data_IF_663661073594
#
_entry.id   IF_663661073594
#
_cell.length_a   1.000
_cell.length_b   1.000
_cell.length_c   1.000
_cell.angle_alpha   90.00
_cell.angle_beta   90.00
_cell.angle_gamma   90.00
#
_symmetry.space_group_name_H-M   'P 1'
#
loop_
_entity.id
_entity.type
_entity.pdbx_description
1 polymer ?
#
# COMPACT_ATOMS: atom_id res chain seq x y z
N UNK A 1 28.99 26.87 -30.85
CA UNK A 1 28.31 26.13 -30.16
C UNK A 1 27.39 24.79 -30.65
N UNK A 2 26.92 24.95 -32.40
CA UNK A 2 26.82 23.83 -32.77
C UNK A 2 27.63 22.86 -32.66
N UNK A 3 29.10 23.04 -32.60
CA UNK A 3 29.56 21.85 -32.60
C UNK A 3 30.15 20.87 -31.00
N UNK A 4 29.66 21.85 -30.13
CA UNK A 4 29.24 20.51 -29.06
C UNK A 4 28.32 19.74 -28.81
N UNK A 5 27.29 19.83 -29.54
CA UNK A 5 25.99 18.98 -29.82
C UNK A 5 26.35 17.95 -30.02
N UNK A 6 27.25 17.74 -31.07
CA UNK A 6 27.58 16.63 -31.75
C UNK A 6 28.78 15.47 -30.85
N UNK A 7 29.39 16.60 -30.09
CA UNK A 7 30.25 15.39 -29.16
C UNK A 7 29.20 14.97 -27.97
N UNK A 8 28.32 15.56 -27.18
CA UNK A 8 27.06 14.96 -26.33
C UNK A 8 26.38 13.89 -27.46
N UNK A 9 26.37 14.19 -28.79
CA UNK A 9 25.39 13.21 -29.26
C UNK A 9 25.87 11.45 -29.40
N UNK A 10 27.17 11.66 -29.41
CA UNK A 10 28.46 10.79 -30.26
C UNK A 10 28.44 9.89 -28.25
N UNK A 11 28.41 10.83 -27.23
CA UNK A 11 28.11 10.35 -26.50
C UNK A 11 27.57 9.55 -25.71
N UNK A 12 26.25 10.18 -25.59
CA UNK A 12 24.97 9.28 -25.67
C UNK A 12 24.61 7.87 -26.60
N UNK A 13 25.12 7.62 -27.36
CA UNK A 13 25.23 6.63 -28.26
C UNK A 13 26.32 5.85 -28.16
N UNK A 14 27.25 6.20 -27.71
CA UNK A 14 28.37 5.12 -26.88
C UNK A 14 27.96 5.14 -25.89
N UNK A 15 27.45 5.52 -24.64
CA UNK A 15 26.95 5.38 -23.43
C UNK A 15 25.87 3.87 -23.66
N UNK A 16 25.24 4.20 -24.61
CA UNK A 16 24.03 3.12 -24.65
C UNK A 16 24.67 1.86 -25.44
N UNK A 17 25.34 1.71 -26.22
CA UNK A 17 26.23 1.28 -26.41
C UNK A 17 26.45 -0.10 -25.33
N UNK A 18 27.26 0.76 -24.86
CA UNK A 18 28.02 0.50 -23.87
C UNK A 18 27.31 -0.71 -22.48
N UNK A 19 25.90 0.16 -22.47
CA UNK A 19 25.03 -0.62 -21.47
C UNK A 19 24.35 -2.06 -22.10
N UNK A 20 24.09 -1.77 -23.35
CA UNK A 20 24.11 -3.07 -24.41
C UNK A 20 25.12 -4.12 -24.15
N UNK A 21 26.26 -3.45 -24.31
CA UNK A 21 27.06 -4.57 -24.24
C UNK A 21 27.40 -5.58 -22.59
N UNK A 22 26.81 -4.73 -22.04
CA UNK A 22 27.16 -5.06 -20.44
C UNK A 22 25.60 -5.81 -19.93
N UNK A 23 24.67 -5.65 -21.34
CA UNK A 23 23.20 -6.63 -21.19
C UNK A 23 22.34 -5.51 -19.88
N UNK A 24 22.97 -4.51 -19.92
CA UNK A 24 21.77 -3.87 -19.34
C UNK A 24 20.96 -3.33 -20.11
N UNK A 25 19.74 -3.32 -19.67
CA UNK A 25 18.47 -2.48 -20.14
C UNK A 25 18.27 -1.18 -19.60
N UNK A 26 18.23 -0.66 -20.61
CA UNK A 26 18.09 1.31 -19.90
C UNK A 26 16.99 1.83 -20.89
N UNK A 27 16.27 2.56 -19.69
CA UNK A 27 15.09 3.32 -20.12
C UNK A 27 15.64 4.57 -20.88
N UNK A 28 14.81 4.38 -22.10
CA UNK A 28 15.11 5.97 -23.22
C UNK A 28 13.54 6.41 -23.50
N UNK A 29 13.60 7.69 -22.44
CA UNK A 29 12.50 8.70 -22.92
C UNK A 29 12.07 8.73 -24.66
N UNK A 30 10.60 8.75 -25.00
CA UNK A 30 10.41 9.76 -26.05
C UNK A 30 10.86 10.50 -26.49
N UNK A 31 11.56 11.55 -26.30
CA UNK A 31 11.94 12.30 -26.44
C UNK A 31 13.24 12.34 -25.97
N UNK A 32 14.53 11.97 -25.71
CA UNK A 32 15.60 11.84 -25.21
C UNK A 32 16.18 13.23 -25.11
N UNK A 33 16.40 13.99 -25.97
CA UNK A 33 16.84 15.29 -25.54
C UNK A 33 15.92 16.68 -25.26
N UNK A 34 16.90 17.42 -24.48
CA UNK A 34 16.30 18.55 -24.05
C UNK A 34 17.08 19.98 -23.37
N UNK A 35 16.73 20.75 -23.63
CA UNK A 35 17.82 21.49 -22.31
C UNK A 35 17.32 21.32 -20.87
N UNK A 36 18.24 22.15 -20.08
CA UNK A 36 18.78 21.47 -19.13
C UNK A 36 17.85 21.39 -17.94
N UNK A 37 16.23 21.87 -18.21
CA UNK A 37 15.35 21.79 -17.91
C UNK A 37 14.80 20.81 -17.85
N UNK A 38 14.09 20.55 -19.07
CA UNK A 38 13.64 18.94 -19.94
C UNK A 38 14.31 18.26 -19.47
N UNK A 39 15.55 17.97 -19.20
CA UNK A 39 16.03 16.77 -18.90
C UNK A 39 16.18 16.88 -17.03
N UNK A 40 16.06 17.66 -16.59
CA UNK A 40 15.66 17.33 -15.06
C UNK A 40 14.41 16.80 -14.98
N UNK A 41 13.07 17.32 -16.40
CA UNK A 41 12.01 16.99 -15.83
C UNK A 41 12.31 15.26 -15.96
N UNK A 42 12.28 14.89 -17.08
CA UNK A 42 12.69 13.32 -17.22
C UNK A 42 13.39 12.38 -16.24
N UNK A 43 14.30 13.22 -15.61
CA UNK A 43 14.91 12.27 -14.65
C UNK A 43 14.03 12.66 -13.13
N UNK A 44 13.21 13.44 -13.07
CA UNK A 44 12.08 13.86 -12.03
C UNK A 44 11.18 12.00 -12.12
N UNK A 45 10.45 12.58 -13.55
CA UNK A 45 9.12 11.51 -13.56
C UNK A 45 10.03 9.97 -13.59
N UNK A 46 11.34 10.11 -14.14
CA UNK A 46 11.96 8.60 -13.44
C UNK A 46 12.20 8.18 -12.42
N UNK A 47 12.50 9.06 -11.59
CA UNK A 47 12.80 8.75 -9.76
C UNK A 47 11.62 8.08 -9.20
N UNK A 48 10.26 8.37 -9.49
CA UNK A 48 9.16 7.35 -8.86
C UNK A 48 9.48 5.64 -9.38
N UNK A 49 9.96 5.70 -10.94
CA UNK A 49 9.89 4.42 -11.61
C UNK A 49 11.28 3.47 -10.84
N UNK A 50 12.45 4.15 -10.50
CA UNK A 50 13.46 3.91 -9.81
C UNK A 50 13.07 3.28 -8.69
N UNK A 51 12.54 4.24 -7.69
CA UNK A 51 12.10 4.01 -6.36
C UNK A 51 11.13 2.33 -6.45
N UNK A 52 10.35 2.16 -7.09
CA UNK A 52 9.43 0.79 -7.46
C UNK A 52 10.12 -0.24 -7.38
N UNK A 53 11.12 -0.28 -8.41
CA UNK A 53 12.31 -1.33 -8.77
C UNK A 53 13.29 -1.43 -7.45
N UNK A 54 13.47 -0.48 -7.29
CA UNK A 54 14.29 -0.73 -5.94
C UNK A 54 13.72 -1.40 -4.73
N UNK A 55 12.64 -0.83 -4.49
CA UNK A 55 11.29 -0.75 -3.29
C UNK A 55 11.48 -2.65 -3.36
N UNK A 56 10.76 -2.67 -5.04
CA UNK A 56 10.17 -4.40 -5.19
C UNK A 56 11.59 -5.55 -4.52
N UNK A 57 12.94 -4.56 -4.80
CA UNK A 57 13.92 -5.66 -4.99
C UNK A 57 13.97 -5.99 -3.01
N UNK A 58 13.48 -4.71 -2.63
CA UNK A 58 13.41 -5.14 -1.36
C UNK A 58 12.48 -4.83 -0.04
N UNK A 59 11.57 -5.44 -0.93
CA UNK A 59 10.15 -6.05 -0.41
C UNK A 59 9.88 -7.55 0.43
N UNK A 60 9.44 -7.44 1.28
CA UNK A 60 8.87 -8.64 2.03
C UNK A 60 7.40 -8.20 2.38
N UNK A 61 6.54 -8.88 1.69
CA UNK A 61 5.11 -9.54 1.75
C UNK A 61 4.55 -10.58 2.91
N UNK A 62 3.67 -10.06 4.24
CA UNK A 62 3.74 -11.11 5.20
C UNK A 62 2.22 -11.18 5.53
N UNK A 63 1.90 -12.23 5.25
CA UNK A 63 0.83 -12.81 4.89
C UNK A 63 -0.22 -13.54 6.19
N UNK A 64 -1.07 -13.35 6.71
CA UNK A 64 -1.72 -14.10 7.95
C UNK A 64 -3.09 -14.90 7.37
N UNK A 65 -2.89 -15.83 6.81
CA UNK A 65 -3.88 -16.40 6.34
C UNK A 65 -4.31 -17.94 6.90
N UNK A 66 -4.74 -19.03 6.21
CA UNK A 66 -5.17 -18.36 4.79
C UNK A 66 -6.62 -17.03 4.24
N UNK A 67 -6.61 -17.21 2.81
CA UNK A 67 -7.55 -16.23 2.49
C UNK A 67 -8.97 -16.73 3.23
N UNK A 68 -9.95 -15.61 3.48
CA UNK A 68 -11.55 -16.38 3.68
C UNK A 68 -11.81 -17.15 3.20
N UNK A 69 -12.42 -18.25 3.38
CA UNK A 69 -13.05 -19.23 2.62
C UNK A 69 -13.08 -19.40 1.07
N UNK A 70 -13.89 -19.06 0.11
CA UNK A 70 -14.12 -19.14 -1.48
C UNK A 70 -13.76 -17.81 -1.94
N UNK A 71 -13.48 -17.28 -1.38
CA UNK A 71 -12.73 -15.92 -1.84
C UNK A 71 -11.13 -15.87 -2.70
N UNK A 72 -11.92 -16.42 -3.84
CA UNK A 72 -10.89 -17.01 -4.88
C UNK A 72 -9.98 -16.21 -5.44
N UNK A 73 -10.35 -14.54 -5.48
CA UNK A 73 -10.35 -13.15 -6.24
C UNK A 73 -8.79 -12.78 -5.41
N UNK A 74 -8.61 -13.34 -4.19
CA UNK A 74 -7.29 -12.89 -3.63
C UNK A 74 -6.56 -14.20 -3.69
N UNK A 75 -6.60 -15.15 -4.75
CA UNK A 75 -5.92 -16.43 -4.78
C UNK A 75 -4.60 -15.76 -5.71
N UNK A 76 -3.30 -15.72 -5.01
CA UNK A 76 -1.83 -15.17 -5.57
C UNK A 76 -1.03 -16.03 -5.81
N UNK A 77 -0.28 -16.44 -7.38
CA UNK A 77 0.50 -17.23 -7.41
C UNK A 77 2.21 -16.52 -7.01
N UNK A 78 2.33 -17.09 -5.77
CA UNK A 78 3.60 -16.32 -5.19
C UNK A 78 5.01 -16.33 -5.89
N UNK A 79 4.59 -17.32 -7.13
CA UNK A 79 6.34 -17.53 -7.61
C UNK A 79 6.37 -16.47 -8.22
N UNK A 80 5.50 -15.69 -8.83
CA UNK A 80 5.79 -14.24 -10.11
C UNK A 80 6.41 -13.90 -9.05
N UNK A 81 6.46 -13.61 -7.97
CA UNK A 81 6.62 -12.26 -6.72
C UNK A 81 7.81 -12.69 -6.78
N UNK A 82 8.69 -14.03 -6.47
CA UNK A 82 10.32 -14.22 -6.47
C UNK A 82 10.70 -13.46 -7.56
N UNK A 83 10.38 -14.02 -8.99
CA UNK A 83 10.86 -13.80 -9.87
C UNK A 83 11.10 -12.02 -9.82
N UNK A 84 10.31 -11.34 -9.32
CA UNK A 84 10.53 -9.58 -9.41
C UNK A 84 11.26 -9.07 -8.11
N UNK A 85 11.96 -10.09 -7.32
CA UNK A 85 12.92 -9.88 -6.33
C UNK A 85 11.88 -9.84 -5.17
N UNK A 86 10.27 -9.70 -4.86
CA UNK A 86 9.76 -9.97 -3.91
C UNK A 86 9.71 -11.31 -2.72
N UNK A 87 10.06 -11.16 -1.54
CA UNK A 87 9.75 -12.33 -0.39
C UNK A 87 8.33 -12.38 -0.18
N UNK A 88 8.15 -13.86 0.31
CA UNK A 88 6.59 -13.67 1.08
C UNK A 88 6.81 -14.74 2.18
N UNK A 89 6.73 -13.90 3.44
CA UNK A 89 6.24 -15.14 4.13
C UNK A 89 4.73 -15.34 4.44
N UNK A 90 4.67 -16.81 4.69
CA UNK A 90 2.99 -17.38 5.06
C UNK A 90 2.85 -17.89 6.43
N UNK A 91 1.97 -16.92 7.36
CA UNK A 91 1.94 -17.15 8.43
C UNK A 91 0.24 -17.42 9.00
N UNK A 92 0.16 -18.10 9.96
CA UNK A 92 -1.33 -18.52 10.40
C UNK A 92 -2.07 -17.51 11.07
N UNK A 93 -3.34 -17.08 11.09
CA UNK A 93 -4.07 -16.19 12.15
C UNK A 93 -3.53 -16.70 13.30
N UNK A 94 -3.55 -18.05 13.96
CA UNK A 94 -3.14 -18.88 14.95
C UNK A 94 -2.08 -17.67 15.73
N UNK A 95 -1.31 -17.82 14.69
CA UNK A 95 0.22 -17.21 15.09
C UNK A 95 0.31 -15.85 14.93
N UNK A 96 -0.95 -15.25 14.22
CA UNK A 96 -0.41 -13.78 14.86
C UNK A 96 -1.62 -13.36 16.58
N UNK A 97 -2.77 -14.15 16.40
CA UNK A 97 -3.36 -14.62 17.64
C UNK A 97 -2.72 -14.85 18.64
N UNK A 98 -1.35 -15.88 18.73
CA UNK A 98 -0.72 -15.97 20.04
C UNK A 98 0.25 -14.73 20.21
N UNK A 99 0.94 -14.25 19.26
CA UNK A 99 1.54 -12.78 19.29
C UNK A 99 0.70 -11.66 19.90
N UNK A 100 -0.31 -11.66 19.73
CA UNK A 100 -1.49 -10.89 20.01
C UNK A 100 -1.50 -11.21 21.78
N UNK A 101 -1.76 -12.00 21.95
CA UNK A 101 -2.09 -12.66 23.80
C UNK A 101 -0.53 -12.51 23.89
N UNK A 102 0.39 -12.44 23.60
CA UNK A 102 1.60 -11.95 24.04
C UNK A 102 1.76 -11.01 24.51
N UNK A 103 1.34 -9.34 23.86
CA UNK A 103 1.69 -8.42 23.44
C UNK A 103 0.84 -7.39 25.16
N UNK A 104 -0.44 -8.64 25.53
CA UNK A 104 -1.38 -8.13 26.74
C UNK A 104 -0.46 -7.55 27.65
N UNK A 105 -1.46 -6.33 28.03
CA UNK A 105 -0.49 -5.54 29.11
C UNK A 105 1.01 -4.54 28.58
N UNK A 106 1.24 -4.86 27.78
CA UNK A 106 2.49 -4.31 27.05
C UNK A 106 2.67 -2.70 27.70
N UNK A 107 3.70 -2.28 28.51
CA UNK A 107 3.71 -0.90 29.07
C UNK A 107 3.77 0.31 27.85
N UNK A 108 3.88 -0.12 26.46
CA UNK A 108 3.95 0.74 25.62
C UNK A 108 2.08 1.02 24.67
N UNK A 109 1.44 0.21 25.10
CA UNK A 109 0.29 0.35 24.54
C UNK A 109 -0.36 1.48 25.51
N UNK A 110 -0.62 2.50 26.37
CA UNK A 110 -1.08 3.54 26.81
C UNK A 110 -0.35 4.97 25.79
N UNK A 111 0.79 4.80 25.50
CA UNK A 111 1.47 5.61 24.47
C UNK A 111 0.18 5.67 23.42
N UNK A 112 0.16 4.66 22.30
CA UNK A 112 -0.18 4.15 21.40
C UNK A 112 -2.01 4.65 21.85
N UNK A 113 -2.49 4.35 22.65
CA UNK A 113 -3.52 4.87 22.73
C UNK A 113 -4.19 6.31 23.09
N UNK A 114 -3.09 6.70 23.52
CA UNK A 114 -2.80 8.43 23.67
C UNK A 114 -2.66 8.76 22.36
N UNK A 115 -2.18 8.81 21.37
CA UNK A 115 -1.98 8.81 19.69
C UNK A 115 -3.25 8.24 19.07
N UNK A 116 -3.66 7.60 19.35
CA UNK A 116 -5.36 7.35 18.57
C UNK A 116 -6.64 7.92 19.38
N UNK A 117 -6.26 8.49 20.67
CA UNK A 117 -7.21 9.09 21.32
C UNK A 117 -7.91 10.90 20.73
N UNK A 118 -6.23 11.17 20.64
CA UNK A 118 -5.78 12.92 19.78
C UNK A 118 -6.31 12.75 18.14
N UNK A 119 -5.89 11.76 17.53
CA UNK A 119 -6.15 11.38 16.17
C UNK A 119 -7.67 11.17 15.45
N UNK A 120 -8.76 10.40 16.39
CA UNK A 120 -9.88 10.37 16.20
C UNK A 120 -10.71 11.25 16.75
N UNK A 121 -10.16 12.05 17.68
CA UNK A 121 -10.96 13.18 18.59
C UNK A 121 -12.57 12.83 19.20
N UNK A 122 -13.19 14.22 18.46
CA UNK A 122 -15.05 14.13 18.94
C UNK A 122 -15.72 12.54 18.16
N UNK A 123 -14.60 11.85 17.09
CA UNK A 123 -15.27 10.90 16.12
C UNK A 123 -15.28 9.44 16.76
N UNK A 124 -14.65 9.75 18.00
CA UNK A 124 -13.74 7.96 18.34
C UNK A 124 -15.43 7.79 19.81
N UNK A 125 -16.35 6.87 18.88
CA UNK A 125 -17.26 6.79 19.46
C UNK A 125 -17.14 5.22 20.36
N UNK A 126 -15.96 4.49 20.23
CA UNK A 126 -15.94 2.84 21.07
C UNK A 126 -14.24 3.22 21.67
N UNK A 127 -14.25 3.89 22.77
CA UNK A 127 -12.94 4.66 23.40
C UNK A 127 -12.36 3.23 23.99
N UNK A 128 -13.23 2.49 24.86
CA UNK A 128 -13.39 0.81 25.20
C UNK A 128 -12.35 -0.06 24.62
N UNK A 129 -12.39 -0.17 23.32
CA UNK A 129 -11.71 -0.94 22.43
C UNK A 129 -10.00 -0.18 21.86
N UNK A 130 -9.76 0.97 22.27
CA UNK A 130 -8.41 1.28 21.77
C UNK A 130 -7.16 0.78 22.34
N UNK A 131 -7.50 0.45 23.74
CA UNK A 131 -6.00 -0.75 24.01
C UNK A 131 -6.30 -1.94 23.24
N UNK A 132 -7.07 -2.60 22.90
CA UNK A 132 -6.97 -3.76 21.76
C UNK A 132 -6.42 -3.38 20.83
N UNK A 133 -7.09 -2.41 20.36
CA UNK A 133 -6.29 -1.71 18.54
C UNK A 133 -5.19 -1.44 18.65
N UNK A 134 -4.51 -0.66 19.70
CA UNK A 134 -3.40 -0.28 20.39
C UNK A 134 -2.20 -1.56 20.67
N UNK A 135 -2.59 -2.19 21.64
CA UNK A 135 -2.17 -3.74 21.55
C UNK A 135 -1.74 -4.74 20.15
N UNK A 136 -2.75 -4.37 19.44
CA UNK A 136 -2.83 -5.18 17.56
C UNK A 136 -1.86 -4.37 17.07
N UNK A 137 -1.94 -3.33 17.22
CA UNK A 137 -0.78 -2.33 16.02
C UNK A 137 0.97 -2.18 16.88
N UNK A 138 0.61 -2.93 17.98
CA UNK A 138 2.13 -3.15 18.38
C UNK A 138 2.45 -4.30 18.35
N UNK A 139 1.69 -5.01 17.93
CA UNK A 139 1.73 -6.54 17.43
C UNK A 139 2.60 -6.69 16.46
N UNK A 140 1.79 -6.26 15.38
CA UNK A 140 1.97 -5.82 13.75
C UNK A 140 3.29 -5.22 13.51
N UNK A 141 3.24 -4.65 14.41
CA UNK A 141 5.33 -3.76 14.69
C UNK A 141 5.86 -4.11 14.74
N UNK A 142 6.17 -5.22 15.70
CA UNK A 142 7.03 -5.80 16.76
C UNK A 142 7.18 -6.88 15.17
N UNK A 143 6.35 -7.71 15.24
CA UNK A 143 6.05 -9.11 14.15
C UNK A 143 6.92 -8.14 12.98
N UNK A 144 6.76 -7.35 12.06
CA UNK A 144 7.30 -6.33 11.26
C UNK A 144 8.73 -6.61 11.77
N UNK A 145 9.39 -5.98 12.69
CA UNK A 145 10.56 -6.10 12.93
C UNK A 145 11.43 -7.18 12.65
N UNK A 146 10.86 -8.03 13.82
CA UNK A 146 11.40 -9.34 13.86
C UNK A 146 11.60 -10.30 12.71
N UNK A 147 10.91 -9.89 11.53
CA UNK A 147 10.29 -11.13 10.63
C UNK A 147 11.14 -10.05 9.50
N UNK A 148 11.50 -9.32 9.06
CA UNK A 148 11.47 -8.66 7.85
C UNK A 148 12.88 -8.70 7.49
N UNK A 149 13.89 -9.31 8.17
CA UNK A 149 15.13 -9.88 8.01
C UNK A 149 16.11 -8.82 7.77
N UNK A 150 16.88 -9.01 6.48
CA UNK A 150 17.47 -7.85 5.72
C UNK A 150 16.56 -6.62 4.51
N UNK A 151 15.13 -7.20 4.06
CA UNK A 151 14.12 -6.60 3.56
C UNK A 151 14.26 -5.11 4.44
N UNK A 152 14.22 -3.97 3.71
CA UNK A 152 14.21 -2.78 3.81
C UNK A 152 12.48 -1.99 4.14
N UNK A 153 11.81 -2.76 3.18
CA UNK A 153 10.27 -2.66 3.19
C UNK A 153 9.25 -3.87 3.47
N UNK A 154 8.32 -3.71 3.96
CA UNK A 154 7.11 -4.98 4.89
C UNK A 154 6.09 -4.06 4.17
N UNK A 155 5.20 -5.42 3.45
CA UNK A 155 3.58 -4.79 3.71
C UNK A 155 2.99 -5.88 4.11
N UNK A 156 1.63 -6.08 4.55
CA UNK A 156 0.91 -7.59 5.11
C UNK A 156 -0.43 -7.61 4.25
N UNK A 157 -0.46 -9.08 4.02
CA UNK A 157 -2.04 -9.55 4.08
C UNK A 157 -2.21 -10.14 4.80
N UNK A 158 -3.39 -9.39 5.62
CA UNK A 158 -4.28 -10.01 6.92
C UNK A 158 -5.66 -9.94 6.23
N UNK A 159 -6.97 -10.66 7.59
CA UNK A 159 -8.20 -10.70 7.16
C UNK A 159 -8.92 -9.95 8.02
N UNK A 160 -10.09 -9.45 8.29
CA UNK A 160 -11.35 -9.43 9.45
C UNK A 160 -12.29 -10.42 9.78
N UNK A 161 -12.10 -11.24 8.87
CA UNK A 161 -13.36 -12.14 8.60
C UNK A 161 -12.89 -13.66 8.27
N UNK A 162 -13.50 -14.73 8.31
CA UNK A 162 -14.67 -15.26 9.61
C UNK A 162 -14.49 -14.77 10.70
N UNK A 163 -13.38 -15.08 11.16
CA UNK A 163 -13.12 -15.43 12.40
C UNK A 163 -12.36 -14.75 13.56
N UNK A 164 -11.76 -13.71 13.03
CA UNK A 164 -11.15 -12.47 13.57
C UNK A 164 -11.98 -11.68 14.39
N UNK A 165 -12.92 -11.17 14.04
CA UNK A 165 -13.94 -10.37 14.68
C UNK A 165 -14.40 -10.81 16.09
N UNK A 166 -14.33 -12.51 15.78
CA UNK A 166 -14.85 -13.03 17.61
C UNK A 166 -13.35 -13.38 18.33
N UNK A 167 -12.33 -13.54 17.40
CA UNK A 167 -11.04 -14.13 18.46
C UNK A 167 -10.64 -12.92 18.67
N UNK A 168 -10.55 -11.75 17.87
CA UNK A 168 -9.70 -10.26 18.85
C UNK A 168 -10.83 -9.66 19.92
N UNK A 169 -11.66 -9.57 18.78
CA UNK A 169 -12.98 -8.56 19.80
C UNK A 169 -13.31 -7.39 19.05
N UNK A 170 -12.75 -7.53 18.11
CA UNK A 170 -12.75 -5.71 17.12
C UNK A 170 -12.25 -6.01 15.42
N UNK A 171 -12.48 -5.01 14.73
CA UNK A 171 -11.71 -5.28 13.31
C UNK A 171 -10.56 -4.51 13.09
N UNK A 172 -9.79 -4.61 12.36
CA UNK A 172 -8.18 -4.30 12.45
C UNK A 172 -8.41 -2.68 11.38
N UNK A 173 -9.32 -2.55 10.57
CA UNK A 173 -9.64 -1.37 9.27
C UNK A 173 -8.84 -0.55 9.77
N UNK A 174 -9.04 0.12 11.13
CA UNK A 174 -8.47 1.29 11.78
C UNK A 174 -6.74 1.27 12.11
N UNK A 175 -6.47 0.29 12.55
CA UNK A 175 -5.09 -0.36 12.65
C UNK A 175 -4.21 -0.54 11.58
N UNK A 176 -5.15 -0.77 10.24
CA UNK A 176 -4.63 -1.31 8.99
C UNK A 176 -4.12 0.01 8.06
N UNK A 177 -5.33 1.06 8.95
CA UNK A 177 -4.78 2.59 8.06
C UNK A 177 -3.84 2.86 8.74
N UNK A 178 -3.48 2.77 10.13
CA UNK A 178 -2.52 3.57 10.89
C UNK A 178 -1.40 3.13 10.56
N UNK A 179 -0.79 1.51 10.07
CA UNK A 179 0.42 1.10 9.23
C UNK A 179 0.61 1.57 8.21
N UNK A 180 -0.64 2.07 7.28
CA UNK A 180 -0.27 2.30 5.65
C UNK A 180 0.15 3.52 5.93
N UNK A 181 -0.43 4.79 6.95
CA UNK A 181 0.49 5.65 6.88
C UNK A 181 1.54 6.39 7.55
N UNK A 182 2.16 4.35 8.63
CA UNK A 182 3.44 4.87 8.30
C UNK A 182 4.25 4.02 7.64
N UNK A 183 3.87 3.89 6.40
CA UNK A 183 4.66 3.20 5.26
C UNK A 183 5.02 1.67 5.19
N UNK A 184 3.60 1.00 6.24
CA UNK A 184 3.51 -0.29 6.06
C UNK A 184 1.76 -0.91 6.15
N UNK A 185 1.82 -1.00 4.53
CA UNK A 185 0.60 -1.16 3.65
C UNK A 185 -0.19 -2.23 4.29
N UNK A 186 -0.97 -2.64 3.96
CA UNK A 186 -2.13 -3.56 4.78
C UNK A 186 -3.10 -4.03 3.89
N UNK A 187 -3.35 -4.97 2.93
CA UNK A 187 -4.33 -5.61 2.37
C UNK A 187 -5.34 -6.43 2.96
N UNK A 188 -6.66 -6.12 2.76
CA UNK A 188 -7.87 -7.26 3.38
C UNK A 188 -7.54 -8.09 2.30
N UNK A 189 -8.03 -9.90 3.08
CA UNK A 189 -8.78 -10.82 2.82
C UNK A 189 -7.24 -11.65 2.32
N UNK A 190 -6.25 -11.46 2.93
CA UNK A 190 -5.02 -12.16 2.61
C UNK A 190 -4.88 -11.55 0.98
N UNK A 191 -4.80 -10.55 0.34
CA UNK A 191 -4.62 -10.23 -1.06
C UNK A 191 -3.38 -9.84 -0.97
N UNK A 192 -2.34 -10.81 -1.22
CA UNK A 192 -1.13 -10.85 -1.51
C UNK A 192 -0.38 -9.24 -2.91
N UNK A 193 -1.21 -9.63 -4.00
CA UNK A 193 -1.25 -8.67 -5.19
C UNK A 193 -1.55 -7.35 -4.13
N UNK A 194 -3.00 -7.43 -3.36
CA UNK A 194 -3.62 -6.06 -3.43
C UNK A 194 -2.16 -5.35 -2.28
N UNK A 195 -1.55 -5.96 -1.13
CA UNK A 195 -0.91 -5.39 -0.99
C UNK A 195 0.77 -5.33 -1.50
N UNK A 196 0.79 -6.03 -2.48
CA UNK A 196 1.79 -5.69 -3.22
C UNK A 196 1.71 -3.99 -4.13
N UNK A 197 0.10 -3.98 -4.73
CA UNK A 197 -0.18 -2.90 -5.42
C UNK A 197 -0.41 -1.76 -4.35
N UNK A 198 -0.58 -1.62 -3.31
CA UNK A 198 -0.47 -0.80 -2.03
C UNK A 198 1.00 -0.30 -2.18
N UNK A 199 1.38 -1.48 -1.92
CA UNK A 199 3.15 -0.80 -1.51
C UNK A 199 3.74 -0.39 -2.83
N UNK A 200 3.32 -0.21 -4.08
CA UNK A 200 3.60 0.24 -5.31
C UNK A 200 2.97 1.65 -5.13
N UNK A 201 1.89 1.72 -5.08
CA UNK A 201 1.46 2.88 -5.22
C UNK A 201 1.90 4.09 -3.94
N UNK A 202 2.54 3.78 -3.03
CA UNK A 202 2.68 4.37 -1.57
C UNK A 202 4.12 4.84 -2.00
N UNK A 203 5.23 3.70 -2.94
CA UNK A 203 6.56 4.52 -3.34
C UNK A 203 6.52 5.42 -4.68
N UNK A 204 5.59 5.06 -5.15
CA UNK A 204 5.63 5.83 -6.27
C UNK A 204 5.01 7.44 -6.31
N UNK A 205 4.05 7.41 -5.59
CA UNK A 205 3.42 8.59 -4.79
C UNK A 205 3.94 9.47 -3.90
N UNK A 206 4.69 8.75 -2.78
CA UNK A 206 5.18 8.76 -1.77
C UNK A 206 4.23 9.38 -1.08
N UNK A 207 3.15 8.77 -0.66
CA UNK A 207 2.16 8.96 0.04
C UNK A 207 1.16 7.79 0.19
N UNK A 208 0.40 7.83 1.01
CA UNK A 208 -0.62 6.45 1.89
C UNK A 208 -1.58 6.17 0.68
N UNK A 209 -1.68 4.96 0.53
CA UNK A 209 -2.37 4.38 -1.04
C UNK A 209 -3.52 3.93 0.03
N UNK A 210 -4.95 3.62 -1.13
CA UNK A 210 -5.63 2.80 -0.43
C UNK A 210 -6.22 1.86 -1.59
N UNK A 211 -6.28 0.56 -1.17
CA UNK A 211 -7.11 -0.20 -2.49
C UNK A 211 -8.37 -0.76 -1.75
N UNK A 212 -9.21 0.08 -3.75
CA UNK A 212 -10.61 -0.26 -3.17
C UNK A 212 -11.29 -1.11 -4.31
N UNK A 213 -12.38 -1.52 -3.71
CA UNK A 213 -13.05 -2.14 -4.71
C UNK A 213 -13.60 -1.09 -6.14
N UNK A 214 -13.53 -1.49 -7.30
CA UNK A 214 -14.52 -0.83 -8.30
C UNK A 214 -16.02 -1.42 -8.24
N UNK A 215 -17.10 -0.62 -8.14
CA UNK A 215 -17.89 -0.80 -9.07
C UNK A 215 -18.12 0.15 -10.50
N UNK A 216 -19.14 -0.24 -11.66
CA UNK A 216 -19.24 0.13 -13.06
C UNK A 216 -19.57 1.58 -12.39
N UNK A 217 -19.66 2.03 -13.04
CA UNK A 217 -20.13 3.67 -12.97
C UNK A 217 -21.16 3.91 -11.83
N UNK A 218 -21.12 5.05 -11.19
CA UNK A 218 -21.98 5.54 -10.13
C UNK A 218 -23.63 5.17 -10.08
N UNK A 219 -24.05 5.29 -9.33
CA UNK A 219 -25.57 5.46 -9.22
C UNK A 219 -26.38 6.36 -10.03
N UNK A 220 -27.69 6.46 -10.90
CA UNK A 220 -27.87 7.58 -11.86
C UNK A 220 -28.49 8.71 -10.89
N UNK A 221 -29.11 8.32 -9.76
CA UNK A 221 -29.26 9.29 -9.03
C UNK A 221 -28.27 10.19 -8.61
N UNK A 222 -27.34 9.64 -7.57
CA UNK A 222 -25.86 10.31 -7.57
C UNK A 222 -25.58 11.01 -8.83
N UNK A 223 -25.31 10.13 -9.79
CA UNK A 223 -24.76 11.14 -11.13
C UNK A 223 -25.63 12.18 -11.59
N UNK A 224 -26.88 12.36 -11.26
CA UNK A 224 -27.80 13.58 -11.63
C UNK A 224 -27.74 14.63 -10.57
N UNK A 225 -27.59 14.41 -9.44
CA UNK A 225 -27.17 15.11 -8.42
C UNK A 225 -25.71 15.89 -7.72
N UNK A 226 -24.78 14.89 -8.45
CA UNK A 226 -23.36 15.45 -8.09
C UNK A 226 -22.20 15.69 -9.32
N UNK A 227 -22.80 14.94 -10.52
CA UNK A 227 -21.98 15.06 -11.45
C UNK A 227 -22.64 15.74 -12.66
N UNK A 228 -23.80 15.47 -12.89
CA UNK A 228 -24.20 15.70 -14.33
C UNK A 228 -24.29 17.41 -13.83
N UNK A 229 -24.01 18.07 -15.29
CA UNK A 229 -24.05 19.30 -15.24
C UNK A 229 -22.76 20.14 -14.57
N UNK A 230 -22.12 19.59 -13.37
CA UNK A 230 -20.87 19.82 -12.84
C UNK A 230 -19.77 19.59 -13.77
N UNK A 231 -19.55 18.56 -14.18
CA UNK A 231 -18.54 18.39 -14.59
C UNK A 231 -18.89 17.47 -16.14
N UNK A 232 -17.74 17.30 -16.98
CA UNK A 232 -17.65 16.79 -18.34
C UNK A 232 -17.92 15.78 -18.16
N UNK A 233 -18.28 14.39 -17.55
CA UNK A 233 -18.40 13.47 -17.67
C UNK A 233 -19.46 12.11 -18.48
N UNK A 234 -19.93 11.50 -18.63
CA UNK A 234 -21.11 10.61 -18.77
C UNK A 234 -21.29 9.62 -17.80
N UNK A 235 -22.31 9.14 -17.45
CA UNK A 235 -22.41 8.44 -16.38
C UNK A 235 -21.33 7.03 -16.46
N UNK A 236 -21.17 6.47 -17.66
CA UNK A 236 -20.48 5.63 -18.30
C UNK A 236 -18.65 5.88 -18.11
N UNK A 237 -18.28 7.07 -18.10
CA UNK A 237 -16.89 7.56 -17.66
C UNK A 237 -16.70 7.63 -16.27
N UNK A 238 -17.93 7.06 -15.31
CA UNK A 238 -17.57 7.14 -13.57
C UNK A 238 -17.61 5.83 -13.15
N UNK A 239 -16.72 5.84 -12.13
CA UNK A 239 -17.31 4.60 -11.23
C UNK A 239 -16.93 4.94 -10.16
N UNK A 240 -17.60 4.21 -8.86
CA UNK A 240 -17.48 4.28 -7.65
C UNK A 240 -16.33 3.07 -6.90
N UNK A 241 -15.70 3.84 -6.48
CA UNK A 241 -14.49 3.07 -5.11
C UNK A 241 -15.12 2.76 -4.22
N UNK A 242 -15.24 1.50 -3.20
CA UNK A 242 -14.96 1.44 -1.89
C UNK A 242 -14.80 0.44 -1.74
N UNK A 243 -14.49 0.27 -0.27
CA UNK A 243 -13.92 -0.66 0.81
C UNK A 243 -14.17 -0.83 2.23
N UNK A 244 -14.80 -2.20 2.57
CA UNK A 244 -15.69 -2.38 3.80
C UNK A 244 -15.00 -1.28 5.06
N UNK A 245 -13.96 -0.91 5.18
CA UNK A 245 -13.36 -0.65 6.22
C UNK A 245 -12.11 -0.15 6.34
N UNK A 246 -11.04 -0.65 4.75
CA UNK A 246 -9.44 -0.12 5.21
C UNK A 246 -9.82 0.93 3.88
N UNK A 247 -9.69 1.98 4.46
CA UNK A 247 -9.99 3.30 3.61
C UNK A 247 -8.46 4.12 4.28
N UNK A 248 -7.86 5.21 4.19
CA UNK A 248 -7.06 6.36 4.15
C UNK A 248 -7.22 6.86 5.32
N UNK A 249 -7.03 7.03 6.68
CA UNK A 249 -7.18 7.94 7.90
C UNK A 249 -7.63 9.37 7.30
N UNK A 250 -7.13 9.70 6.70
CA UNK A 250 -7.42 11.17 5.79
C UNK A 250 -8.75 11.53 5.38
N UNK A 251 -9.21 10.57 4.92
CA UNK A 251 -11.01 10.50 4.19
C UNK A 251 -11.65 9.66 5.34
N UNK A 252 -11.81 9.26 6.71
CA UNK A 252 -13.20 8.38 6.99
C UNK A 252 -12.62 9.38 8.63
N UNK A 253 -13.53 10.42 8.95
CA UNK A 253 -13.97 10.61 10.00
C UNK A 253 -15.34 9.36 10.21
N UNK A 254 -15.93 8.38 9.44
CA UNK A 254 -16.72 7.50 9.70
C UNK A 254 -16.40 6.11 9.75
N UNK A 255 -15.08 5.86 9.76
CA UNK A 255 -14.81 4.26 10.24
C UNK A 255 -14.92 3.74 11.60
N UNK A 256 -15.21 4.77 11.97
CA UNK A 256 -15.67 4.57 13.64
C UNK A 256 -17.23 3.37 13.70
N UNK A 257 -18.35 3.85 12.66
CA UNK A 257 -19.43 3.68 12.76
C UNK A 257 -19.82 2.09 12.38
N UNK A 258 -18.60 1.78 11.54
CA UNK A 258 -18.64 0.04 11.72
C UNK A 258 -18.40 -0.75 12.17
N UNK A 259 -17.59 -0.33 13.09
CA UNK A 259 -17.23 -1.61 14.19
C UNK A 259 -18.15 -1.69 15.46
#
# INVERSE_FOLDING_TARGET
SRGLGDVYKRQMLNASYNLKLRGVKAYIPEYPVGDAEECADMIHEFVPIAKAIEGLNNLKIISFGPRPLNFLACNAPIQQLYNIGVEIEENSELDLFEAFNKHAGDERIPAIVKEMEEELGAGNKKPEILSKLAQYELTLKDWVEEHRGYRKYVAIAGKCWPAFQTQFGFVPCYVNSRLAAQGIPVSCEVDIYGALSEFIGTVVSNDTVTLLDINNSVPKDMYESDIKDKFNYTQKDTFMGFHCGNTCLLYTSDAADEL
#
